data_IF_085061944203
#
_entry.id   IF_085061944203
#
_cell.length_a   1.000
_cell.length_b   1.000
_cell.length_c   1.000
_cell.angle_alpha   90.00
_cell.angle_beta   90.00
_cell.angle_gamma   90.00
#
_symmetry.space_group_name_H-M   'P 1'
#
loop_
_entity.id
_entity.type
_entity.pdbx_description
1 polymer ?
#
# COMPACT_ATOMS: atom_id res chain seq x y z
N UNK A 1 52.72 14.22 4.78
CA UNK A 1 52.96 15.08 5.25
C UNK A 1 52.47 16.05 5.99
N UNK A 2 52.50 16.66 6.89
CA UNK A 2 51.62 17.84 7.62
C UNK A 2 50.40 17.58 7.42
N UNK A 3 49.59 17.69 8.83
CA UNK A 3 49.46 18.63 10.02
C UNK A 3 48.52 19.52 9.67
N UNK A 4 47.85 20.54 10.24
CA UNK A 4 47.37 20.27 11.37
C UNK A 4 45.97 21.80 11.61
N UNK A 5 45.30 21.35 12.49
CA UNK A 5 45.30 21.98 13.89
C UNK A 5 44.26 22.91 13.97
N UNK A 6 43.27 23.28 14.73
CA UNK A 6 43.09 23.48 16.12
C UNK A 6 42.04 24.44 16.15
N UNK A 7 40.67 24.50 16.99
CA UNK A 7 40.01 24.72 17.67
C UNK A 7 39.90 25.70 18.96
N UNK A 8 38.73 25.87 19.35
CA UNK A 8 38.60 26.63 20.41
C UNK A 8 38.21 28.08 20.50
N UNK A 9 37.03 28.70 20.29
CA UNK A 9 36.76 29.46 21.55
C UNK A 9 35.31 29.84 22.17
N UNK A 10 35.17 29.12 23.67
CA UNK A 10 33.99 28.85 24.59
C UNK A 10 34.01 30.76 25.20
N UNK A 11 32.68 30.29 25.76
CA UNK A 11 32.38 31.16 27.27
C UNK A 11 32.12 32.74 26.57
N UNK A 12 30.62 33.53 27.32
CA UNK A 12 30.40 33.49 28.27
C UNK A 12 29.84 34.73 28.82
N UNK A 13 28.78 34.81 29.14
CA UNK A 13 28.14 35.47 31.18
C UNK A 13 27.05 36.15 30.40
N UNK A 14 25.83 34.90 30.94
CA UNK A 14 25.22 35.11 32.34
C UNK A 14 24.80 36.90 33.12
N UNK A 15 23.54 36.46 33.34
CA UNK A 15 22.78 36.90 34.36
C UNK A 15 23.07 38.68 34.64
N UNK A 16 21.78 39.16 34.59
CA UNK A 16 21.17 40.07 35.61
C UNK A 16 19.96 39.75 36.38
N UNK A 17 19.86 39.43 37.79
CA UNK A 17 18.60 39.75 38.33
C UNK A 17 18.37 40.55 38.78
N UNK A 18 17.04 41.11 39.45
CA UNK A 18 16.84 41.29 40.74
C UNK A 18 16.24 42.86 40.90
N UNK A 19 14.76 42.85 41.42
CA UNK A 19 14.45 43.64 42.32
C UNK A 19 13.48 45.04 41.94
N UNK A 20 12.80 45.19 42.51
CA UNK A 20 12.21 46.09 43.80
C UNK A 20 10.78 46.04 43.97
N UNK A 21 10.24 45.55 45.19
CA UNK A 21 9.94 45.76 46.54
C UNK A 21 8.80 47.03 46.26
N UNK A 22 7.61 46.59 46.60
CA UNK A 22 6.70 46.51 48.18
C UNK A 22 6.56 48.06 48.72
N UNK A 23 5.19 48.53 48.58
CA UNK A 23 4.83 49.67 49.46
C UNK A 23 2.92 49.45 49.93
N UNK A 24 2.94 48.78 51.19
CA UNK A 24 1.58 48.69 51.92
C UNK A 24 1.71 50.27 52.21
N UNK A 25 -0.10 50.82 52.20
CA UNK A 25 -0.58 51.36 52.60
C UNK A 25 -2.09 51.53 53.17
N UNK A 26 -1.97 51.30 54.23
CA UNK A 26 -3.36 51.56 55.55
C UNK A 26 -4.33 51.94 55.52
N UNK A 27 -5.43 51.53 55.40
CA UNK A 27 -6.24 53.21 56.31
C UNK A 27 -7.96 53.05 55.43
N UNK A 28 -8.59 52.58 56.55
CA UNK A 28 -10.34 53.18 56.93
C UNK A 28 -11.12 52.65 56.14
N UNK A 29 -12.53 52.15 57.10
CA UNK A 29 -13.70 51.70 56.83
C UNK A 29 -14.72 53.10 56.78
N UNK A 30 -16.09 53.23 55.83
CA UNK A 30 -16.83 53.87 55.92
C UNK A 30 -18.11 52.51 55.89
N UNK A 31 -19.44 53.02 55.72
CA UNK A 31 -20.87 51.93 56.03
C UNK A 31 -21.39 52.20 54.83
N UNK A 32 -22.32 51.21 54.60
CA UNK A 32 -23.64 51.17 53.61
C UNK A 32 -24.12 51.81 53.00
N UNK A 33 -24.53 51.08 52.05
CA UNK A 33 -25.48 51.51 51.47
C UNK A 33 -26.23 49.81 51.14
N UNK A 34 -27.23 49.87 50.30
CA UNK A 34 -27.78 48.71 50.24
C UNK A 34 -27.95 48.47 48.61
N UNK A 35 -27.60 47.19 48.63
CA UNK A 35 -27.60 46.11 47.81
C UNK A 35 -28.94 46.06 46.68
N UNK A 36 -29.18 46.32 45.27
CA UNK A 36 -30.01 46.19 44.43
C UNK A 36 -29.84 44.73 43.67
N UNK A 37 -31.30 43.68 43.73
CA UNK A 37 -31.39 42.12 43.31
C UNK A 37 -30.81 42.24 42.53
N UNK A 38 -30.25 40.90 41.91
CA UNK A 38 -30.20 40.79 40.66
C UNK A 38 -30.79 40.14 39.28
N UNK A 39 -31.10 41.18 38.25
CA UNK A 39 -31.76 40.73 37.08
C UNK A 39 -31.07 39.23 36.89
N UNK A 40 -31.51 38.62 36.35
CA UNK A 40 -31.18 37.14 35.89
C UNK A 40 -30.82 37.69 34.58
N UNK A 41 -29.12 37.51 33.97
CA UNK A 41 -28.81 37.67 33.17
C UNK A 41 -28.99 36.81 32.31
N UNK A 42 -29.18 36.08 31.55
CA UNK A 42 -29.73 35.44 30.18
C UNK A 42 -28.17 34.57 30.22
N UNK A 43 -27.85 33.36 30.08
CA UNK A 43 -26.59 32.11 30.00
C UNK A 43 -27.31 32.64 28.36
N UNK A 44 -26.64 32.98 27.66
CA UNK A 44 -25.93 32.89 26.34
C UNK A 44 -25.47 31.76 26.11
N UNK A 45 -26.08 31.09 24.88
CA UNK A 45 -26.05 29.83 24.38
C UNK A 45 -24.05 29.92 24.16
N UNK A 46 -23.36 29.40 24.84
CA UNK A 46 -22.13 29.32 24.09
C UNK A 46 -22.18 28.66 22.60
N UNK A 47 -21.35 29.37 21.74
CA UNK A 47 -21.71 28.38 20.65
C UNK A 47 -20.83 27.81 20.53
N UNK A 48 -21.02 26.35 19.98
CA UNK A 48 -20.64 25.16 19.92
C UNK A 48 -19.77 25.66 18.83
N UNK A 49 -17.95 25.95 19.00
CA UNK A 49 -17.33 25.97 17.92
C UNK A 49 -17.47 25.08 16.67
N UNK A 50 -18.05 25.53 15.55
CA UNK A 50 -18.05 24.99 14.20
C UNK A 50 -16.87 24.46 13.91
N UNK A 51 -16.85 23.24 14.01
CA UNK A 51 -15.60 22.03 13.42
C UNK A 51 -15.10 22.68 12.10
N UNK A 52 -13.62 23.23 11.84
CA UNK A 52 -13.75 23.79 10.57
C UNK A 52 -13.65 22.29 9.85
N UNK A 53 -14.04 23.24 8.88
CA UNK A 53 -14.49 22.00 7.56
C UNK A 53 -13.37 21.23 7.11
N UNK A 54 -13.59 20.04 7.11
CA UNK A 54 -12.59 19.13 6.17
C UNK A 54 -12.09 18.96 4.74
N UNK A 55 -10.99 19.16 4.94
CA UNK A 55 -10.29 19.20 3.41
C UNK A 55 -11.39 17.96 2.38
N UNK A 56 -11.73 18.13 1.13
CA UNK A 56 -12.64 17.05 0.34
C UNK A 56 -13.90 16.75 0.88
N UNK A 57 -14.23 16.94 1.49
CA UNK A 57 -15.26 16.78 2.39
C UNK A 57 -16.58 17.79 2.65
N UNK A 58 -17.76 17.65 1.72
CA UNK A 58 -18.89 18.85 1.37
C UNK A 58 -20.18 18.09 2.16
N UNK A 59 -21.56 18.30 2.48
CA UNK A 59 -22.53 18.00 3.26
C UNK A 59 -22.86 16.96 1.80
N UNK A 60 -22.61 16.87 0.40
CA UNK A 60 -23.00 15.94 -0.68
C UNK A 60 -21.90 15.27 -0.89
N UNK A 61 -20.54 15.65 -1.06
CA UNK A 61 -19.38 14.99 -1.53
C UNK A 61 -18.21 14.45 -0.86
N UNK A 62 -17.68 13.35 -0.75
CA UNK A 62 -16.18 13.15 -0.25
C UNK A 62 -15.09 12.90 -1.30
N UNK A 63 -14.71 13.77 -1.75
CA UNK A 63 -13.48 13.76 -2.65
C UNK A 63 -12.18 12.83 -2.55
N UNK A 64 -12.17 11.70 -3.25
CA UNK A 64 -10.50 10.84 -2.81
C UNK A 64 -9.52 11.56 -4.45
N UNK A 65 -8.54 10.69 -4.00
CA UNK A 65 -7.70 10.56 -4.81
C UNK A 65 -6.62 9.79 -5.05
N UNK A 66 -6.27 9.24 -6.79
CA UNK A 66 -5.30 8.19 -6.45
C UNK A 66 -3.88 8.70 -7.64
N UNK A 67 -3.05 8.07 -8.08
CA UNK A 67 -2.02 8.52 -8.95
C UNK A 67 -1.07 6.92 -9.38
N UNK A 68 -1.75 6.54 -10.19
CA UNK A 68 -1.53 5.32 -11.59
C UNK A 68 -0.59 5.56 -12.65
N UNK A 69 0.19 4.37 -12.85
CA UNK A 69 0.32 4.81 -14.43
C UNK A 69 -0.45 4.04 -15.41
N UNK A 70 -0.94 4.91 -16.17
CA UNK A 70 -1.98 4.45 -16.78
C UNK A 70 -1.81 4.60 -18.30
N UNK A 71 -0.25 5.38 -18.52
CA UNK A 71 0.26 5.59 -20.09
C UNK A 71 1.39 5.54 -20.35
N UNK A 72 2.11 5.21 -21.54
CA UNK A 72 3.17 5.30 -21.68
C UNK A 72 4.58 4.57 -20.70
N UNK A 73 3.96 3.70 -20.17
CA UNK A 73 4.78 2.51 -19.34
C UNK A 73 4.48 1.24 -19.46
N UNK A 74 5.24 0.23 -19.16
CA UNK A 74 5.01 -0.95 -19.26
C UNK A 74 3.96 -1.02 -17.93
N UNK A 75 4.56 -0.16 -16.63
CA UNK A 75 3.49 -0.39 -16.09
C UNK A 75 2.21 -0.50 -15.98
N UNK A 76 2.03 0.49 -16.54
CA UNK A 76 0.18 0.93 -17.56
C UNK A 76 -1.19 -0.40 -17.06
N UNK A 77 0.12 -1.68 -17.03
CA UNK A 77 -1.21 -2.84 -16.87
C UNK A 77 -1.98 -3.15 -15.10
N UNK A 78 -1.38 -1.91 -14.32
CA UNK A 78 -1.61 -1.69 -13.26
C UNK A 78 -2.86 -0.58 -13.02
N UNK A 79 -2.80 0.35 -14.24
CA UNK A 79 -3.68 1.37 -14.32
C UNK A 79 -5.23 0.96 -14.43
N UNK A 80 -5.76 0.04 -14.68
CA UNK A 80 -7.15 -0.36 -14.17
C UNK A 80 -7.68 -0.75 -12.95
N UNK A 81 -6.81 -0.70 -11.52
CA UNK A 81 -7.16 -0.28 -10.05
C UNK A 81 -7.36 1.01 -9.95
N UNK A 82 -7.71 2.07 -10.59
CA UNK A 82 -8.26 3.36 -10.45
C UNK A 82 -9.64 3.23 -10.94
N UNK A 83 -9.61 2.65 -12.27
CA UNK A 83 -11.28 2.22 -12.81
C UNK A 83 -11.84 1.21 -11.95
N UNK A 84 -11.10 -0.24 -11.41
CA UNK A 84 -12.48 -0.62 -10.50
C UNK A 84 -12.44 0.03 -9.15
N UNK A 85 -11.77 0.74 -8.53
CA UNK A 85 -11.86 1.78 -7.53
C UNK A 85 -13.08 2.36 -7.89
N UNK A 86 -13.40 3.50 -9.16
CA UNK A 86 -14.12 3.74 -9.25
C UNK A 86 -15.45 3.79 -9.55
N UNK A 87 -15.19 2.42 -10.29
CA UNK A 87 -16.54 1.99 -10.54
C UNK A 87 -17.56 1.39 -9.39
N UNK A 88 -16.61 0.67 -8.80
CA UNK A 88 -17.41 0.57 -7.30
C UNK A 88 -17.81 2.05 -6.23
N UNK A 89 -16.92 2.90 -6.27
CA UNK A 89 -17.70 4.46 -6.16
C UNK A 89 -19.44 4.19 -6.52
N UNK A 90 -18.88 4.32 -7.86
CA UNK A 90 -20.35 4.96 -8.78
C UNK A 90 -20.94 3.96 -8.68
N UNK A 91 -21.21 2.96 -8.24
CA UNK A 91 -22.12 1.72 -7.83
C UNK A 91 -22.86 1.67 -6.69
N UNK A 92 -21.85 2.21 -5.42
CA UNK A 92 -22.04 2.19 -4.13
C UNK A 92 -23.07 4.12 -4.31
N UNK A 93 -22.34 5.11 -4.84
CA UNK A 93 -23.37 6.12 -5.15
C UNK A 93 -24.70 6.12 -5.80
N UNK A 94 -24.95 5.01 -6.68
CA UNK A 94 -26.18 4.91 -7.45
C UNK A 94 -27.33 3.81 -6.50
N UNK A 95 -26.52 3.14 -5.80
CA UNK A 95 -27.52 2.15 -5.36
C UNK A 95 -28.12 2.11 -3.79
N UNK A 96 -26.68 3.22 -3.05
CA UNK A 96 -27.18 3.15 -2.06
C UNK A 96 -27.08 5.00 -1.15
N UNK A 97 -26.76 5.77 -1.93
CA UNK A 97 -27.16 7.12 -2.57
C UNK A 97 -25.34 7.66 -1.76
N UNK A 98 -24.34 7.13 -1.75
CA UNK A 98 -22.94 7.23 -1.37
C UNK A 98 -23.39 7.07 0.24
N UNK A 99 -21.78 7.21 0.92
CA UNK A 99 -21.72 7.11 2.17
C UNK A 99 -22.46 8.53 2.90
N UNK A 100 -23.66 8.03 4.17
CA UNK A 100 -24.32 9.29 4.46
C UNK A 100 -24.97 10.18 3.59
N UNK A 101 -25.10 10.05 2.54
CA UNK A 101 -25.78 10.64 1.63
C UNK A 101 -24.91 11.64 0.35
N UNK A 102 -23.55 11.62 1.03
CA UNK A 102 -22.46 12.06 0.42
C UNK A 102 -21.79 11.42 -0.73
N UNK A 103 -21.88 11.35 -1.54
CA UNK A 103 -21.33 10.73 -3.20
C UNK A 103 -19.62 10.25 -2.97
N UNK A 104 -18.83 9.49 -3.01
CA UNK A 104 -17.68 9.50 -3.14
C UNK A 104 -17.47 9.54 -4.77
N UNK A 105 -16.02 10.50 -4.90
CA UNK A 105 -15.59 10.87 -5.80
C UNK A 105 -14.19 10.32 -5.66
N UNK A 106 -13.51 9.96 -7.51
CA UNK A 106 -12.45 9.44 -6.96
C UNK A 106 -11.19 10.51 -7.88
N UNK A 107 -10.46 11.43 -7.93
CA UNK A 107 -9.64 11.37 -8.96
C UNK A 107 -8.33 10.56 -9.79
N UNK A 108 -7.88 10.40 -10.92
CA UNK A 108 -7.34 9.39 -11.02
C UNK A 108 -6.06 10.42 -11.78
N UNK A 109 -5.05 10.36 -11.45
CA UNK A 109 -4.14 10.97 -11.93
C UNK A 109 -2.82 9.96 -12.43
N UNK A 110 -2.39 9.99 -14.23
CA UNK A 110 -1.63 9.19 -14.72
C UNK A 110 -0.06 9.86 -14.56
N UNK A 111 0.36 8.96 -13.46
CA UNK A 111 1.91 9.51 -13.60
C UNK A 111 3.10 8.75 -13.48
N UNK A 112 2.66 7.81 -15.00
CA UNK A 112 3.57 7.42 -16.20
C UNK A 112 4.40 6.15 -15.47
N UNK A 113 4.55 6.21 -13.96
CA UNK A 113 5.53 5.37 -13.42
C UNK A 113 6.53 5.80 -13.54
N UNK A 114 6.50 7.81 -13.07
CA UNK A 114 7.65 8.75 -12.94
C UNK A 114 7.45 9.41 -11.93
N UNK A 115 8.56 9.90 -10.72
CA UNK A 115 8.40 10.35 -9.41
C UNK A 115 8.43 11.51 -9.67
N UNK A 116 8.80 12.01 -10.97
CA UNK A 116 8.34 13.77 -10.69
C UNK A 116 6.75 14.40 -11.66
N UNK A 117 6.83 13.51 -12.08
CA UNK A 117 4.83 13.28 -12.56
C UNK A 117 4.04 12.85 -11.25
N UNK A 118 4.56 12.24 -10.44
CA UNK A 118 3.83 11.89 -8.84
C UNK A 118 3.77 12.90 -8.26
N UNK A 119 4.77 13.71 -8.03
CA UNK A 119 4.79 14.93 -7.38
C UNK A 119 3.57 16.24 -8.00
N UNK A 120 3.52 16.06 -9.18
CA UNK A 120 3.15 16.91 -9.93
C UNK A 120 1.40 16.63 -9.75
N UNK A 121 1.05 15.31 -10.06
CA UNK A 121 -0.13 14.08 -9.24
C UNK A 121 -0.65 14.41 -8.11
N UNK A 122 0.39 14.42 -7.16
CA UNK A 122 -0.39 14.20 -5.52
C UNK A 122 -0.38 16.27 -5.33
N UNK A 123 0.50 16.67 -5.68
CA UNK A 123 0.46 18.35 -5.44
C UNK A 123 -0.63 18.83 -5.96
N UNK A 124 -1.17 18.76 -7.24
CA UNK A 124 -2.46 18.91 -7.84
C UNK A 124 -3.85 18.52 -6.92
N UNK A 125 -3.81 17.13 -6.75
CA UNK A 125 -4.91 16.60 -6.21
C UNK A 125 -4.80 17.27 -4.27
N UNK A 126 -3.89 17.45 -3.64
CA UNK A 126 -3.76 17.76 -2.57
C UNK A 126 -4.35 19.31 -2.24
N UNK A 127 -3.47 20.00 -3.48
CA UNK A 127 -3.53 21.85 -3.33
C UNK A 127 -4.86 22.40 -3.86
N UNK A 128 -4.78 21.69 -5.11
CA UNK A 128 -5.75 22.47 -6.13
C UNK A 128 -7.10 21.78 -5.97
N UNK A 129 -7.15 20.24 -6.31
CA UNK A 129 -8.35 19.73 -6.86
C UNK A 129 -9.22 18.88 -4.58
N UNK A 130 -8.61 19.76 -3.78
CA UNK A 130 -8.61 19.53 -2.71
C UNK A 130 -9.29 17.88 -1.91
N UNK A 131 -8.71 16.68 -2.37
CA UNK A 131 -9.22 15.56 -1.86
C UNK A 131 -9.06 15.46 -0.11
N UNK A 132 -9.74 14.89 -0.02
CA UNK A 132 -9.53 14.09 1.83
C UNK A 132 -8.60 13.22 1.77
N UNK A 133 -8.27 12.03 1.09
CA UNK A 133 -7.24 11.28 0.95
C UNK A 133 -6.84 11.03 -0.29
N UNK A 134 -5.40 10.48 -0.18
CA UNK A 134 -4.87 9.41 -1.16
C UNK A 134 -5.04 8.28 -1.29
N UNK A 135 -5.75 7.01 -2.03
CA UNK A 135 -6.41 5.68 -1.74
C UNK A 135 -5.92 4.90 -2.88
N UNK A 136 -4.87 4.18 -2.82
CA UNK A 136 -4.23 3.45 -3.54
C UNK A 136 -3.25 3.86 -4.24
N UNK A 137 -2.37 4.75 -4.17
CA UNK A 137 -1.59 5.49 -4.92
C UNK A 137 0.09 3.85 -5.07
N UNK A 138 -0.07 3.81 -6.39
CA UNK A 138 1.19 2.89 -6.45
C UNK A 138 2.56 3.21 -7.30
N UNK A 139 3.27 2.31 -6.72
CA UNK A 139 4.69 2.10 -6.98
C UNK A 139 5.46 2.53 -5.69
N UNK A 140 6.92 1.91 -5.80
CA UNK A 140 7.88 1.96 -4.66
C UNK A 140 8.85 3.51 -4.92
N UNK A 141 9.17 3.64 -6.02
CA UNK A 141 9.61 5.01 -6.61
C UNK A 141 8.77 5.94 -6.43
N UNK A 142 7.70 6.09 -7.09
CA UNK A 142 6.64 6.61 -7.17
C UNK A 142 6.16 7.36 -6.11
N UNK A 143 5.80 6.60 -5.15
CA UNK A 143 4.81 6.81 -3.80
C UNK A 143 6.48 7.59 -2.85
N UNK A 144 8.25 6.87 -2.50
CA UNK A 144 9.08 7.01 -1.91
C UNK A 144 8.72 8.62 -2.32
N UNK A 145 8.59 9.38 -3.48
CA UNK A 145 8.53 10.98 -3.59
C UNK A 145 7.63 11.50 -3.34
N UNK A 146 6.41 11.06 -2.31
CA UNK A 146 5.60 11.86 -1.97
C UNK A 146 4.92 11.16 -0.65
N UNK A 147 5.16 10.22 -0.23
CA UNK A 147 4.50 9.72 1.01
C UNK A 147 5.07 11.33 2.30
N UNK A 148 6.39 11.77 2.39
CA UNK A 148 6.66 12.65 3.52
C UNK A 148 6.12 13.67 3.51
N UNK A 149 5.15 14.58 2.21
CA UNK A 149 4.63 15.54 1.86
C UNK A 149 3.00 14.99 1.83
N UNK A 150 2.88 14.22 1.91
CA UNK A 150 1.30 13.48 2.52
C UNK A 150 1.01 13.72 4.11
N UNK A 151 2.49 12.79 4.42
CA UNK A 151 2.51 13.61 6.34
C UNK A 151 2.51 14.37 6.47
N UNK A 152 3.42 15.13 5.76
CA UNK A 152 3.50 16.63 6.19
C UNK A 152 2.27 17.71 6.09
N UNK A 153 1.28 17.27 5.36
CA UNK A 153 0.19 17.71 5.57
C UNK A 153 -0.94 17.24 5.95
N UNK A 154 -0.90 16.16 6.74
CA UNK A 154 -1.78 15.55 7.52
C UNK A 154 -2.98 14.78 6.34
N UNK A 155 -2.55 14.48 5.01
CA UNK A 155 -3.78 13.83 4.42
C UNK A 155 -3.45 12.57 4.47
N UNK A 156 -4.95 11.66 4.55
CA UNK A 156 -4.42 10.07 5.10
C UNK A 156 -4.09 9.88 3.96
N UNK A 157 -3.23 8.59 3.87
CA UNK A 157 -2.37 7.82 2.75
C UNK A 157 -2.65 6.37 2.65
N UNK A 158 -3.99 5.66 1.89
CA UNK A 158 -4.67 4.93 2.58
C UNK A 158 -4.11 3.41 1.14
N UNK A 159 -4.03 2.42 1.66
CA UNK A 159 -3.48 1.38 0.77
C UNK A 159 -2.70 1.77 -0.18
N UNK A 160 -1.46 2.02 0.08
CA UNK A 160 -0.35 2.00 -0.55
C UNK A 160 -0.07 0.73 -1.30
N UNK A 161 -0.18 0.62 -2.46
CA UNK A 161 -0.01 -0.19 -3.67
C UNK A 161 1.56 -0.48 -4.01
N UNK A 162 2.20 -0.90 -3.20
CA UNK A 162 3.70 -1.38 -2.52
C UNK A 162 3.88 -1.98 -1.74
N UNK A 163 4.60 -3.62 -1.22
CA UNK A 163 4.76 -3.99 -0.06
C UNK A 163 5.91 -3.68 1.20
N UNK A 164 6.42 -2.60 0.28
CA UNK A 164 8.01 -2.37 1.35
C UNK A 164 7.71 -1.85 2.25
N UNK A 165 8.24 -2.62 3.12
CA UNK A 165 8.11 -2.24 5.03
C UNK A 165 7.82 -1.17 5.51
N UNK A 166 8.21 0.28 4.91
CA UNK A 166 8.50 1.49 5.25
C UNK A 166 6.87 2.00 5.72
N UNK A 167 6.10 1.02 4.71
CA UNK A 167 4.39 1.92 4.35
C UNK A 167 3.93 1.32 5.99
N UNK A 168 4.04 0.29 6.63
CA UNK A 168 3.68 -0.23 7.89
C UNK A 168 4.41 -0.14 9.35
N UNK A 169 5.62 -0.46 8.76
CA UNK A 169 6.87 0.07 10.08
C UNK A 169 7.95 1.05 9.77
N UNK A 170 8.28 2.44 10.09
CA UNK A 170 7.39 2.26 11.70
C UNK A 170 6.12 2.74 11.17
N UNK A 171 4.80 2.32 12.04
CA UNK A 171 3.14 2.70 11.50
C UNK A 171 3.04 4.01 12.09
N UNK A 172 2.86 5.07 11.11
CA UNK A 172 2.83 6.27 10.99
C UNK A 172 1.00 6.03 11.10
N UNK A 173 0.36 6.64 11.91
CA UNK A 173 -1.39 7.14 11.94
C UNK A 173 -1.97 7.54 10.78
N UNK A 174 -1.57 8.50 9.73
CA UNK A 174 -2.07 8.30 8.26
C UNK A 174 -1.51 7.55 7.84
N UNK A 175 -1.36 6.68 7.64
CA UNK A 175 -0.47 5.36 6.39
C UNK A 175 -0.60 3.90 6.71
N UNK A 176 -1.52 3.63 5.68
CA UNK A 176 -1.95 2.27 5.45
C UNK A 176 -1.89 1.65 3.90
N UNK A 177 -1.03 0.34 4.75
CA UNK A 177 -0.01 -0.50 3.25
C UNK A 177 -1.54 -0.50 2.50
N UNK A 178 -1.56 -1.34 1.35
CA UNK A 178 -2.06 -1.95 0.25
C UNK A 178 -2.43 -3.11 0.03
N UNK A 179 -0.54 -4.01 -0.04
CA UNK A 179 -0.53 -4.79 -0.03
C UNK A 179 0.10 -5.89 0.65
N UNK A 180 0.41 -6.87 0.60
CA UNK A 180 0.82 -7.80 1.90
C UNK A 180 2.67 -7.13 1.62
N UNK A 181 3.57 -7.51 2.64
CA UNK A 181 4.35 -7.12 3.08
C UNK A 181 5.85 -7.76 2.45
N UNK A 182 6.57 -7.52 1.64
CA UNK A 182 7.45 -8.38 0.44
C UNK A 182 8.07 -9.44 1.18
N UNK A 183 8.95 -8.77 2.48
CA UNK A 183 9.06 -9.66 3.76
C UNK A 183 9.07 -11.13 3.86
N UNK A 184 7.28 -10.95 4.32
CA UNK A 184 6.26 -12.09 5.00
C UNK A 184 6.44 -12.79 3.34
N UNK A 185 5.80 -12.16 2.43
CA UNK A 185 5.68 -12.92 0.71
C UNK A 185 7.08 -13.90 0.80
N UNK A 186 8.18 -13.24 0.93
CA UNK A 186 9.55 -13.33 0.36
C UNK A 186 9.92 -14.81 1.33
N UNK A 187 9.34 -14.62 2.82
CA UNK A 187 8.89 -15.76 3.74
C UNK A 187 8.28 -16.84 3.39
N UNK A 188 7.40 -16.84 2.44
CA UNK A 188 6.29 -18.03 2.24
C UNK A 188 6.62 -18.77 0.88
N UNK A 189 7.58 -18.09 -0.01
CA UNK A 189 7.73 -18.24 -0.87
C UNK A 189 9.53 -19.45 -0.53
N UNK A 190 10.31 -18.61 -0.30
CA UNK A 190 11.41 -19.35 0.97
C UNK A 190 10.86 -20.94 1.76
N UNK A 191 10.03 -20.77 2.40
CA UNK A 191 9.37 -21.78 2.79
C UNK A 191 8.66 -22.95 1.73
N UNK A 192 7.68 -22.88 0.90
CA UNK A 192 7.92 -23.31 -0.39
C UNK A 192 9.05 -24.01 -1.26
N UNK A 193 10.07 -23.12 -1.44
CA UNK A 193 11.89 -23.46 -2.04
C UNK A 193 12.06 -24.95 -0.64
N UNK A 194 12.20 -24.53 0.22
CA UNK A 194 13.00 -25.36 1.07
C UNK A 194 11.69 -26.39 1.65
N UNK A 195 10.73 -26.90 1.11
CA UNK A 195 9.82 -27.62 1.09
C UNK A 195 9.78 -28.47 -0.01
N UNK A 196 9.96 -28.03 -1.30
CA UNK A 196 9.81 -28.69 -2.41
C UNK A 196 10.92 -28.77 -3.06
N UNK A 197 12.36 -28.21 -2.60
CA UNK A 197 13.48 -28.15 -3.74
C UNK A 197 14.44 -28.47 -2.49
N UNK A 198 14.27 -29.07 -1.17
CA UNK A 198 15.68 -29.30 -0.56
C UNK A 198 17.00 -30.02 -0.65
N UNK A 199 17.99 -29.41 -0.59
CA UNK A 199 19.48 -29.57 -1.08
C UNK A 199 19.36 -29.21 -2.45
N UNK A 200 18.42 -28.32 -2.70
CA UNK A 200 18.65 -27.78 -4.57
C UNK A 200 19.51 -26.69 -4.69
N UNK A 201 20.23 -26.42 -5.44
CA UNK A 201 21.11 -25.14 -5.76
C UNK A 201 19.68 -24.05 -6.08
N UNK A 202 19.90 -23.11 -5.69
CA UNK A 202 18.61 -21.89 -5.48
C UNK A 202 19.82 -20.57 -6.56
N UNK A 203 19.14 -20.11 -7.56
CA UNK A 203 19.28 -18.81 -7.88
C UNK A 203 18.69 -17.65 -7.66
N UNK A 204 18.63 -16.75 -7.76
CA UNK A 204 17.85 -15.35 -6.92
C UNK A 204 18.27 -14.35 -8.26
N UNK A 205 16.80 -13.86 -9.16
CA UNK A 205 16.59 -12.86 -10.24
C UNK A 205 16.02 -11.50 -8.88
N UNK A 206 16.99 -10.26 -9.19
CA UNK A 206 16.67 -9.39 -7.96
C UNK A 206 16.40 -8.49 -8.29
N UNK A 207 15.27 -7.45 -8.58
CA UNK A 207 15.10 -6.32 -9.12
C UNK A 207 15.64 -5.33 -7.86
N UNK A 208 16.67 -4.07 -8.41
CA UNK A 208 17.95 -3.69 -7.68
C UNK A 208 17.37 -2.50 -6.87
N UNK A 209 15.93 -2.75 -5.89
CA UNK A 209 15.27 -1.58 -5.12
C UNK A 209 15.23 -2.48 -3.95
N UNK A 210 14.08 -1.33 -3.10
CA UNK A 210 13.84 -2.11 -1.92
C UNK A 210 12.80 -3.64 -2.54
N UNK A 211 11.68 -3.30 -2.85
CA UNK A 211 11.01 -4.44 -3.77
C UNK A 211 11.71 -6.00 -3.48
N UNK A 212 12.93 -5.85 -4.33
CA UNK A 212 13.94 -6.80 -4.71
C UNK A 212 14.51 -7.41 -3.13
N UNK A 213 15.09 -6.30 -2.64
CA UNK A 213 15.97 -6.92 -1.38
C UNK A 213 15.41 -7.27 -0.45
N UNK A 214 13.90 -6.81 -0.05
CA UNK A 214 13.11 -7.22 1.22
C UNK A 214 12.58 -8.40 0.83
N UNK A 215 12.22 -8.94 -0.05
CA UNK A 215 11.82 -9.74 -1.08
C UNK A 215 12.89 -11.35 -0.78
N UNK A 216 13.72 -10.70 -1.19
CA UNK A 216 14.88 -11.78 -1.50
C UNK A 216 15.47 -12.03 -0.03
N UNK A 217 15.22 -10.67 1.35
CA UNK A 217 15.76 -11.32 2.75
C UNK A 217 15.00 -12.12 2.75
N UNK A 218 13.09 -11.99 2.98
CA UNK A 218 12.35 -13.10 3.25
C UNK A 218 12.46 -14.24 2.81
N UNK A 219 13.23 -14.29 1.68
CA UNK A 219 13.27 -15.81 0.76
C UNK A 219 14.33 -16.62 1.54
N UNK A 220 15.43 -15.83 1.93
CA UNK A 220 16.56 -16.20 2.91
C UNK A 220 16.16 -16.86 3.95
N UNK A 221 15.07 -16.72 5.24
CA UNK A 221 14.26 -16.45 6.02
C UNK A 221 13.72 -18.10 5.52
N UNK A 222 12.68 -17.83 5.02
CA UNK A 222 12.18 -18.80 4.87
C UNK A 222 12.88 -20.30 4.19
N UNK A 223 13.91 -20.35 3.77
CA UNK A 223 15.31 -21.54 3.69
C UNK A 223 16.02 -22.05 4.92
N UNK A 224 16.06 -20.48 6.01
CA UNK A 224 16.67 -20.80 6.92
C UNK A 224 16.37 -22.40 7.76
N UNK A 225 17.34 -23.43 7.85
CA UNK A 225 17.32 -24.89 8.38
C UNK A 225 17.47 -25.78 7.68
N UNK A 226 16.97 -25.52 5.96
CA UNK A 226 16.86 -26.35 4.94
C UNK A 226 18.51 -26.67 4.62
N UNK A 227 19.05 -27.48 3.08
CA UNK A 227 19.80 -28.08 2.30
C UNK A 227 19.68 -27.35 1.45
N UNK A 228 18.72 -26.17 0.91
CA UNK A 228 19.07 -25.19 0.14
C UNK A 228 20.64 -24.17 0.17
N UNK A 229 20.91 -24.19 -1.24
CA UNK A 229 22.32 -23.18 -0.91
C UNK A 229 21.57 -22.18 -2.67
N UNK A 230 22.07 -20.91 -2.05
CA UNK A 230 21.93 -19.86 -2.54
C UNK A 230 23.34 -19.53 -3.42
N UNK A 231 23.37 -20.23 -5.02
CA UNK A 231 24.93 -20.06 -5.72
C UNK A 231 25.13 -19.16 -6.42
N UNK A 232 24.01 -18.07 -6.77
CA UNK A 232 24.02 -16.96 -7.90
C UNK A 232 22.98 -15.91 -6.90
N UNK A 233 23.05 -14.41 -7.02
CA UNK A 233 22.52 -13.34 -7.26
C UNK A 233 22.84 -12.38 -8.30
N UNK A 234 21.37 -12.50 -8.72
CA UNK A 234 21.40 -11.55 -10.31
C UNK A 234 20.93 -10.35 -10.16
N UNK A 235 21.39 -9.03 -10.28
CA UNK A 235 20.48 -7.91 -9.61
C UNK A 235 20.16 -7.30 -11.61
N UNK A 236 18.98 -6.22 -11.37
CA UNK A 236 18.82 -5.69 -12.88
C UNK A 236 18.08 -4.65 -12.42
N UNK A 237 18.30 -3.49 -12.97
CA UNK A 237 17.43 -2.54 -13.06
C UNK A 237 16.23 -2.26 -13.81
N UNK A 238 15.32 -1.29 -12.88
CA UNK A 238 13.50 -1.72 -13.29
C UNK A 238 13.02 -1.19 -14.68
N UNK A 239 14.59 -0.43 -15.43
CA UNK A 239 14.43 -0.34 -16.23
C UNK A 239 14.78 -1.28 -17.62
N UNK A 240 15.62 -2.01 -17.28
CA UNK A 240 15.91 -3.27 -18.13
C UNK A 240 15.24 -4.47 -18.50
N UNK A 241 14.61 -4.63 -19.23
CA UNK A 241 13.48 -5.57 -20.23
C UNK A 241 14.23 -7.17 -21.14
N UNK A 242 15.38 -7.01 -20.83
CA UNK A 242 15.84 -8.10 -21.31
C UNK A 242 16.79 -8.95 -20.14
N UNK A 243 16.39 -9.97 -19.52
CA UNK A 243 17.28 -10.45 -19.04
C UNK A 243 17.81 -11.85 -19.32
N UNK A 244 18.45 -11.72 -20.85
CA UNK A 244 19.21 -12.52 -20.94
C UNK A 244 20.60 -12.86 -20.94
N UNK A 245 21.40 -12.00 -20.10
CA UNK A 245 22.90 -11.88 -19.67
C UNK A 245 22.63 -12.83 -17.90
N UNK A 246 21.56 -12.02 -17.28
CA UNK A 246 21.11 -13.18 -16.13
C UNK A 246 20.99 -14.17 -16.02
N UNK A 247 20.04 -14.42 -16.85
CA UNK A 247 19.35 -16.05 -16.85
C UNK A 247 20.76 -17.02 -17.23
N UNK A 248 21.45 -16.65 -18.31
CA UNK A 248 22.73 -17.11 -18.09
C UNK A 248 23.80 -16.95 -17.28
N UNK A 249 23.56 -16.17 -16.84
CA UNK A 249 25.02 -16.41 -15.43
C UNK A 249 23.90 -17.33 -14.49
N UNK A 250 22.69 -17.25 -13.72
CA UNK A 250 22.03 -18.26 -13.34
C UNK A 250 22.14 -19.94 -13.45
N UNK A 251 22.05 -20.00 -15.07
CA UNK A 251 22.50 -21.28 -15.53
C UNK A 251 23.99 -21.40 -15.02
N UNK A 252 24.68 -20.65 -15.59
CA UNK A 252 26.44 -21.52 -15.06
C UNK A 252 26.62 -20.96 -13.81
N UNK A 253 25.83 -20.39 -12.75
CA UNK A 253 26.10 -20.67 -11.74
C UNK A 253 25.65 -21.84 -11.03
N UNK A 254 24.73 -22.64 -11.92
CA UNK A 254 24.24 -24.43 -11.57
C UNK A 254 23.11 -24.11 -10.63
N UNK A 255 22.85 -22.99 -10.80
CA UNK A 255 21.02 -22.79 -10.23
C UNK A 255 19.62 -24.15 -10.41
N UNK A 256 19.61 -25.04 -10.14
CA UNK A 256 18.61 -26.27 -9.89
C UNK A 256 17.26 -25.14 -10.12
N UNK A 257 16.77 -24.26 -9.10
CA UNK A 257 15.92 -23.89 -9.21
C UNK A 257 15.62 -22.14 -8.99
N UNK A 258 14.71 -21.40 -9.41
CA UNK A 258 15.09 -19.93 -9.83
C UNK A 258 13.70 -19.25 -9.05
N UNK A 259 14.22 -18.34 -8.16
CA UNK A 259 13.09 -17.43 -7.53
C UNK A 259 13.29 -16.22 -8.25
N UNK A 260 12.61 -15.50 -8.74
CA UNK A 260 12.67 -14.08 -9.57
C UNK A 260 11.95 -13.23 -8.39
N UNK A 261 12.33 -12.50 -8.06
CA UNK A 261 11.51 -11.30 -7.04
C UNK A 261 11.68 -10.17 -8.40
N UNK A 262 11.05 -10.01 -9.16
CA UNK A 262 10.76 -9.51 -10.21
C UNK A 262 9.58 -9.13 -10.84
N UNK A 263 9.60 -7.71 -11.46
CA UNK A 263 8.04 -7.46 -12.30
C UNK A 263 8.59 -8.41 -13.50
N UNK A 264 6.75 -8.46 -13.87
CA UNK A 264 6.10 -9.59 -15.16
C UNK A 264 7.05 -9.38 -15.89
N UNK A 265 7.66 -8.25 -16.57
CA UNK A 265 8.77 -8.13 -17.70
C UNK A 265 9.55 -8.72 -17.43
N UNK A 266 10.57 -8.45 -16.10
CA UNK A 266 11.55 -9.15 -16.46
C UNK A 266 11.39 -10.81 -15.89
N UNK A 267 10.50 -10.84 -15.34
CA UNK A 267 10.31 -12.36 -14.85
C UNK A 267 10.11 -13.13 -16.08
N UNK A 268 9.00 -12.69 -16.97
CA UNK A 268 8.85 -13.07 -18.62
C UNK A 268 10.15 -13.78 -19.60
N UNK A 269 10.76 -12.36 -19.60
CA UNK A 269 11.76 -12.26 -19.69
C UNK A 269 13.09 -13.63 -19.68
N UNK A 270 13.23 -13.90 -18.25
CA UNK A 270 13.85 -15.04 -17.84
C UNK A 270 13.05 -16.30 -18.16
N UNK A 271 11.95 -15.89 -18.30
CA UNK A 271 11.51 -17.91 -18.16
C UNK A 271 11.58 -17.68 -19.82
N UNK A 272 11.32 -16.86 -20.89
CA UNK A 272 11.96 -17.41 -22.29
C UNK A 272 13.20 -17.30 -23.24
N UNK A 273 14.14 -16.72 -21.99
CA UNK A 273 15.59 -16.76 -22.58
C UNK A 273 15.66 -18.38 -21.88
N UNK A 274 15.23 -18.92 -20.19
CA UNK A 274 15.22 -20.19 -20.20
C UNK A 274 15.26 -21.74 -20.74
N UNK A 275 13.86 -21.17 -21.36
CA UNK A 275 13.28 -22.31 -22.26
C UNK A 275 13.28 -22.54 -23.34
N UNK A 276 13.40 -20.82 -23.91
CA UNK A 276 13.34 -20.76 -25.73
C UNK A 276 14.49 -20.99 -25.89
N UNK A 277 15.70 -20.13 -25.36
CA UNK A 277 16.67 -19.69 -26.04
C UNK A 277 18.01 -21.04 -25.60
N UNK A 278 18.17 -21.30 -24.24
CA UNK A 278 18.84 -21.95 -23.62
C UNK A 278 18.31 -23.76 -23.31
N UNK A 279 17.06 -23.79 -23.60
CA UNK A 279 16.41 -25.14 -23.53
C UNK A 279 16.83 -25.46 -21.64
N UNK A 280 16.88 -24.85 -21.26
CA UNK A 280 16.88 -25.08 -19.49
C UNK A 280 15.33 -25.16 -19.01
N UNK A 281 14.85 -26.41 -18.46
CA UNK A 281 13.50 -26.35 -17.94
C UNK A 281 14.07 -26.03 -16.81
N UNK A 282 14.17 -25.31 -16.02
CA UNK A 282 14.64 -24.92 -14.67
C UNK A 282 12.90 -24.56 -14.21
N UNK A 283 12.41 -24.84 -12.32
CA UNK A 283 11.40 -24.63 -12.01
C UNK A 283 11.90 -23.18 -11.51
N UNK A 284 10.95 -22.42 -11.56
CA UNK A 284 10.69 -20.91 -11.38
C UNK A 284 9.50 -20.59 -10.59
N UNK A 285 9.67 -19.31 -9.37
CA UNK A 285 9.02 -19.00 -8.49
C UNK A 285 9.35 -17.53 -8.85
N UNK A 286 7.80 -17.01 -8.69
CA UNK A 286 7.98 -15.41 -8.93
C UNK A 286 7.33 -15.09 -7.70
N UNK A 287 7.91 -13.40 -7.43
CA UNK A 287 6.78 -12.63 -6.66
C UNK A 287 5.39 -12.65 -6.58
N UNK A 288 4.33 -12.06 -5.42
CA UNK A 288 3.26 -11.78 -5.66
C UNK A 288 2.63 -11.19 -6.78
N UNK A 289 3.23 -9.58 -6.97
CA UNK A 289 3.21 -9.11 -8.11
C UNK A 289 3.14 -9.76 -9.56
N UNK A 290 3.55 -10.71 -9.83
CA UNK A 290 3.54 -11.40 -10.78
C UNK A 290 2.13 -12.30 -10.95
N UNK A 291 0.86 -12.41 -10.00
CA UNK A 291 0.02 -12.99 -10.07
C UNK A 291 -1.27 -12.19 -10.43
N UNK A 292 -1.13 -12.47 -12.12
CA UNK A 292 -2.03 -11.91 -13.15
C UNK A 292 -2.32 -12.36 -14.24
N UNK A 293 -3.40 -12.10 -14.58
CA UNK A 293 -3.45 -13.01 -16.18
C UNK A 293 -2.51 -12.03 -17.39
N UNK A 294 -1.72 -11.28 -16.66
CA UNK A 294 -0.64 -10.23 -17.40
C UNK A 294 0.22 -11.05 -17.52
N UNK A 295 0.93 -11.39 -16.53
CA UNK A 295 2.10 -12.25 -16.59
C UNK A 295 2.21 -13.73 -17.77
N UNK A 296 0.91 -13.98 -17.52
CA UNK A 296 0.74 -14.99 -18.49
C UNK A 296 0.73 -14.83 -19.83
N UNK A 297 -0.48 -13.82 -20.53
CA UNK A 297 0.15 -13.07 -21.62
C UNK A 297 1.04 -12.75 -22.11
N UNK A 298 1.98 -12.13 -21.00
CA UNK A 298 3.51 -11.61 -21.25
C UNK A 298 4.12 -12.79 -21.54
N UNK A 299 3.95 -13.60 -21.01
CA UNK A 299 5.20 -14.81 -21.26
C UNK A 299 5.21 -15.79 -22.01
N UNK A 300 3.37 -16.19 -22.27
CA UNK A 300 2.91 -17.04 -23.43
C UNK A 300 2.34 -18.53 -22.05
N UNK A 301 1.72 -19.28 -22.39
CA UNK A 301 0.86 -20.16 -21.87
C UNK A 301 2.29 -21.35 -21.40
N UNK A 302 2.96 -21.57 -22.79
CA UNK A 302 3.96 -22.01 -22.49
C UNK A 302 5.06 -22.33 -21.39
N UNK A 303 5.39 -20.98 -21.13
CA UNK A 303 6.53 -20.72 -20.52
C UNK A 303 6.49 -20.45 -19.08
N UNK A 304 4.56 -19.67 -19.29
CA UNK A 304 3.99 -20.05 -17.96
C UNK A 304 3.90 -21.16 -17.13
N UNK A 305 3.94 -21.73 -17.81
CA UNK A 305 3.33 -23.44 -17.15
C UNK A 305 4.17 -23.78 -16.05
N UNK A 306 3.60 -24.11 -15.28
CA UNK A 306 4.64 -25.12 -13.78
C UNK A 306 4.95 -23.43 -13.11
N UNK A 307 5.36 -22.00 -13.52
CA UNK A 307 5.80 -21.43 -12.25
C UNK A 307 4.72 -21.13 -11.40
N UNK A 308 5.47 -21.05 -10.15
CA UNK A 308 4.63 -20.78 -8.79
C UNK A 308 4.97 -19.53 -8.00
N UNK A 309 3.70 -18.96 -7.82
CA UNK A 309 3.72 -17.73 -6.74
C UNK A 309 2.51 -17.48 -5.58
N UNK A 310 2.36 -16.51 -5.03
CA UNK A 310 1.60 -16.52 -4.19
C UNK A 310 0.28 -15.58 -4.40
N UNK A 311 -0.91 -15.24 -3.51
CA UNK A 311 -1.87 -14.35 -3.96
C UNK A 311 -2.85 -14.12 -2.17
N UNK A 312 -3.34 -13.02 -2.01
CA UNK A 312 -4.14 -12.21 -1.41
C UNK A 312 -5.32 -12.34 -1.58
N UNK A 313 -5.72 -11.97 -2.68
CA UNK A 313 -7.57 -12.14 -3.71
C UNK A 313 -7.93 -13.25 -4.27
N UNK A 314 -8.80 -13.23 -4.58
CA UNK A 314 -9.34 -14.05 -5.54
C UNK A 314 -9.17 -13.49 -7.14
N UNK A 315 -9.28 -14.69 -7.82
CA UNK A 315 -9.04 -14.77 -9.10
C UNK A 315 -10.02 -14.25 -9.91
N UNK A 316 -10.02 -13.58 -10.53
CA UNK A 316 -11.37 -12.74 -11.83
C UNK A 316 -11.86 -14.17 -12.29
N UNK A 317 -11.27 -15.22 -12.37
CA UNK A 317 -11.90 -16.52 -13.58
C UNK A 317 -12.70 -17.09 -12.23
N UNK A 318 -12.27 -17.05 -11.09
CA UNK A 318 -13.58 -17.63 -10.08
C UNK A 318 -14.79 -17.10 -10.03
N UNK A 319 -15.59 -16.92 -10.95
CA UNK A 319 -16.93 -16.77 -11.22
C UNK A 319 -18.30 -17.28 -10.42
N UNK A 320 -18.20 -18.57 -10.20
CA UNK A 320 -18.53 -19.04 -8.88
C UNK A 320 -18.76 -18.28 -7.84
N UNK A 321 -17.99 -17.46 -7.44
CA UNK A 321 -17.94 -16.76 -5.95
C UNK A 321 -18.84 -15.19 -6.04
N UNK A 322 -20.27 -15.41 -5.45
CA UNK A 322 -21.09 -14.04 -5.53
C UNK A 322 -20.07 -12.63 -5.80
N UNK A 323 -18.75 -12.41 -5.20
CA UNK A 323 -18.38 -11.52 -5.25
C UNK A 323 -17.43 -10.98 -6.52
N UNK A 324 -17.05 -11.78 -7.06
CA UNK A 324 -16.30 -12.08 -8.11
C UNK A 324 -17.97 -11.73 -9.21
N UNK A 325 -18.64 -12.65 -9.51
CA UNK A 325 -20.02 -11.89 -10.14
C UNK A 325 -20.50 -10.63 -10.28
N UNK A 326 -20.37 -10.23 -9.01
CA UNK A 326 -20.93 -8.90 -8.73
C UNK A 326 -20.03 -7.95 -9.23
N UNK A 327 -18.41 -8.39 -9.07
CA UNK A 327 -17.29 -7.57 -10.17
C UNK A 327 -17.34 -7.39 -11.35
N UNK A 328 -18.12 -8.36 -12.06
CA UNK A 328 -18.30 -8.25 -13.29
C UNK A 328 -19.76 -7.30 -13.78
N UNK A 329 -20.69 -7.73 -13.08
CA UNK A 329 -22.03 -6.77 -13.22
C UNK A 329 -21.57 -5.03 -12.78
N UNK A 330 -20.88 -5.38 -11.80
CA UNK A 330 -20.15 -3.34 -11.95
C UNK A 330 -19.97 -2.65 -12.93
N UNK A 331 -18.18 -3.64 -13.40
CA UNK A 331 -17.88 -2.99 -14.74
C UNK A 331 -18.79 -3.16 -15.72
N UNK A 332 -19.03 -3.74 -16.02
CA UNK A 332 -20.54 -3.95 -17.00
C UNK A 332 -20.86 -2.28 -17.02
N UNK A 333 -21.49 -1.94 -16.18
CA UNK A 333 -22.66 -0.91 -15.45
C UNK A 333 -21.64 0.33 -15.38
N UNK A 334 -20.56 0.27 -14.70
CA UNK A 334 -20.09 1.42 -14.36
C UNK A 334 -18.31 1.17 -14.67
N UNK A 335 -17.51 0.28 -15.57
CA UNK A 335 -16.20 0.32 -15.63
C UNK A 335 -15.99 1.37 -16.94
N UNK A 336 -16.78 2.04 -17.59
CA UNK A 336 -16.26 2.84 -18.71
C UNK A 336 -15.71 2.12 -19.81
N UNK A 337 -15.86 0.74 -20.26
CA UNK A 337 -15.41 -0.22 -21.21
C UNK A 337 -13.76 -0.22 -20.63
N UNK A 338 -13.70 -0.27 -19.64
CA UNK A 338 -12.21 -0.53 -19.20
C UNK A 338 -12.43 -2.40 -19.18
N UNK A 339 -11.53 -3.24 -19.65
CA UNK A 339 -11.32 -5.08 -19.50
C UNK A 339 -11.59 -4.91 -18.02
N UNK A 340 -12.30 -6.31 -17.97
CA UNK A 340 -12.40 -6.85 -16.60
C UNK A 340 -11.23 -7.72 -16.14
N UNK A 341 -10.07 -7.22 -15.46
CA UNK A 341 -9.25 -7.91 -15.23
C UNK A 341 -8.92 -8.54 -13.58
N UNK A 342 -7.44 -9.17 -13.26
CA UNK A 342 -7.51 -8.94 -11.60
C UNK A 342 -7.34 -7.21 -10.85
N UNK A 343 -6.51 -6.92 -11.69
CA UNK A 343 -6.26 -5.00 -11.01
C UNK A 343 -7.61 -4.42 -11.14
N UNK A 344 -8.94 -4.47 -11.83
CA UNK A 344 -9.91 -3.95 -11.95
C UNK A 344 -10.73 -5.00 -10.27
N UNK A 345 -10.25 -6.04 -10.02
CA UNK A 345 -11.00 -6.66 -8.87
C UNK A 345 -9.95 -6.24 -8.01
N UNK A 346 -8.71 -5.85 -7.79
CA UNK A 346 -8.26 -5.44 -6.94
C UNK A 346 -8.81 -4.23 -6.01
N UNK A 347 -9.05 -2.93 -7.27
CA UNK A 347 -9.56 -1.88 -7.25
C UNK A 347 -10.85 -1.53 -6.58
N UNK A 348 -11.85 -3.44 -6.39
CA UNK A 348 -13.14 -3.20 -5.69
C UNK A 348 -12.75 -3.05 -3.96
N UNK A 349 -11.72 -4.55 -4.04
CA UNK A 349 -11.26 -4.47 -2.63
C UNK A 349 -10.78 -3.18 -1.98
N UNK A 350 -9.71 -2.56 -2.99
CA UNK A 350 -9.69 -1.11 -1.82
C UNK A 350 -11.06 0.03 -2.18
N UNK A 351 -11.78 -0.31 -2.90
CA UNK A 351 -13.06 0.91 -2.96
C UNK A 351 -13.78 0.04 -1.68
N UNK A 352 -14.02 -1.47 -1.91
CA UNK A 352 -14.78 -2.01 -0.20
C UNK A 352 -14.39 -1.70 0.75
N UNK A 353 -12.93 -1.45 1.61
CA UNK A 353 -12.22 -1.26 1.95
C UNK A 353 -12.31 0.21 2.75
N UNK A 354 -12.36 1.14 1.63
CA UNK A 354 -12.64 2.62 1.80
C UNK A 354 -14.03 3.25 2.17
N UNK A 355 -14.83 1.99 2.02
CA UNK A 355 -16.26 2.84 2.00
C UNK A 355 -16.44 2.05 3.07
N UNK A 356 -16.23 1.12 4.06
CA UNK A 356 -16.26 0.62 5.20
C UNK A 356 -15.88 1.14 5.94
N UNK A 357 -14.17 1.76 5.94
CA UNK A 357 -13.85 2.80 6.39
C UNK A 357 -14.56 4.08 7.08
N UNK A 358 -15.37 4.42 5.41
CA UNK A 358 -16.40 6.14 6.02
C UNK A 358 -17.58 5.65 6.71
N UNK A 359 -17.72 4.41 6.28
CA UNK A 359 -19.27 4.13 6.91
C UNK A 359 -18.98 4.13 8.79
N UNK A 360 -18.02 3.73 9.09
CA UNK A 360 -17.29 3.30 10.53
C UNK A 360 -17.37 4.77 11.53
N UNK A 361 -16.58 5.93 10.16
CA UNK A 361 -15.65 6.82 10.63
C UNK A 361 -17.02 7.91 10.69
N UNK A 362 -18.50 7.86 10.26
CA UNK A 362 -19.54 7.83 10.79
C UNK A 362 -20.07 9.55 9.72
N UNK A 363 -21.42 9.72 10.38
CA UNK A 363 -21.18 11.46 9.58
C UNK A 363 -20.64 12.76 9.44
N UNK A 364 -19.90 13.12 10.93
CA UNK A 364 -19.05 13.74 10.93
C UNK A 364 -17.26 13.64 10.87
N UNK A 365 -17.32 13.14 9.58
CA UNK A 365 -15.74 12.75 9.13
C UNK A 365 -15.19 13.90 9.33
N UNK A 366 -13.53 13.32 9.69
CA UNK A 366 -12.30 14.34 10.07
C UNK A 366 -10.85 12.89 9.40
N UNK A 367 -10.13 13.72 9.00
CA UNK A 367 -8.57 12.91 9.01
C UNK A 367 -8.74 11.64 10.76
N UNK A 368 -8.97 12.33 12.17
CA UNK A 368 -8.96 11.65 13.19
C UNK A 368 -10.17 10.57 12.71
N UNK A 369 -11.16 11.07 12.92
CA UNK A 369 -12.57 9.97 12.52
C UNK A 369 -12.34 8.57 11.41
N UNK A 370 -11.33 9.15 10.48
CA UNK A 370 -11.49 8.05 9.34
C UNK A 370 -9.83 7.24 9.62
N UNK A 371 -9.09 7.50 10.60
CA UNK A 371 -7.75 6.74 10.91
C UNK A 371 -8.52 6.00 12.23
N UNK A 372 -9.10 6.41 13.18
CA UNK A 372 -9.59 5.61 14.22
C UNK A 372 -10.52 4.83 13.39
N UNK A 373 -11.59 4.42 12.74
CA UNK A 373 -12.38 4.02 11.79
C UNK A 373 -11.35 2.55 10.94
N UNK A 374 -10.65 3.16 10.65
CA UNK A 374 -9.40 1.90 9.92
C UNK A 374 -9.08 1.58 11.07
N UNK A 375 -8.27 1.72 12.30
CA UNK A 375 -7.55 1.04 13.04
C UNK A 375 -8.79 0.00 14.69
N UNK A 376 -10.44 0.16 14.39
CA UNK A 376 -11.50 -0.13 14.28
C UNK A 376 -11.79 -1.76 13.73
N UNK A 377 -11.03 -1.24 12.58
CA UNK A 377 -11.96 -2.52 11.58
C UNK A 377 -10.80 -4.15 12.32
N UNK A 378 -11.94 -4.93 12.31
CA UNK A 378 -11.57 -6.27 13.05
C UNK A 378 -12.39 -7.84 12.41
N UNK A 379 -11.59 -8.63 11.50
CA UNK A 379 -12.01 -9.18 10.42
C UNK A 379 -13.09 -8.49 9.56
N UNK A 380 -13.18 -7.44 9.07
CA UNK A 380 -13.71 -7.10 7.79
C UNK A 380 -13.42 -8.04 6.27
N UNK A 381 -14.70 -8.76 5.84
CA UNK A 381 -14.76 -9.95 4.58
C UNK A 381 -15.06 -8.97 3.84
N UNK A 382 -13.78 -8.02 2.78
CA UNK A 382 -14.91 -7.88 1.27
C UNK A 382 -15.35 -8.97 0.84
N UNK A 383 -15.70 -8.55 -0.21
CA UNK A 383 -16.36 -9.24 -1.60
C UNK A 383 -15.59 -10.59 -1.87
N UNK A 384 -14.32 -9.91 -2.48
CA UNK A 384 -13.44 -10.59 -3.09
C UNK A 384 -11.90 -10.75 -2.70
N UNK A 385 -11.63 -10.54 -1.14
CA UNK A 385 -10.90 -10.76 -0.21
C UNK A 385 -10.29 -12.04 -0.05
N UNK A 386 -9.32 -12.97 -0.07
CA UNK A 386 -9.18 -14.26 0.00
C UNK A 386 -9.39 -14.43 1.39
N UNK A 387 -9.21 -13.42 2.40
CA UNK A 387 -9.33 -13.57 4.17
C UNK A 387 -9.42 -12.20 4.67
N UNK A 388 -10.41 -12.35 5.67
CA UNK A 388 -11.04 -11.20 6.51
C UNK A 388 -9.66 -10.10 6.57
N UNK A 389 -9.46 -8.46 6.71
CA UNK A 389 -8.57 -7.84 7.36
C UNK A 389 -9.09 -7.52 8.23
N UNK A 390 -8.03 -7.03 8.94
CA UNK A 390 -7.72 -6.24 10.25
C UNK A 390 -6.99 -4.92 10.34
N UNK A 391 -6.84 -4.20 11.18
CA UNK A 391 -5.68 -2.85 11.48
C UNK A 391 -5.78 -2.93 13.02
N UNK A 392 -4.60 -2.15 13.74
CA UNK A 392 -5.10 -1.58 14.94
C UNK A 392 -4.10 -0.33 15.06
N UNK A 393 -4.04 0.65 15.99
CA UNK A 393 -3.17 0.99 16.31
C UNK A 393 -1.25 0.95 16.06
N UNK A 394 -1.24 -0.34 16.21
CA UNK A 394 0.18 -0.80 16.38
C UNK A 394 0.28 -1.75 14.88
N UNK A 395 -0.84 -2.05 13.95
CA UNK A 395 -0.25 -2.74 12.85
C UNK A 395 -1.77 -2.12 11.44
N UNK A 396 -0.99 -1.60 10.58
CA UNK A 396 -1.53 -1.23 9.43
C UNK A 396 -1.61 -1.49 8.11
N UNK A 397 -1.01 -2.99 8.53
CA UNK A 397 -0.91 -4.15 6.92
C UNK A 397 -2.40 -5.03 6.97
N UNK A 398 -2.48 -5.20 5.42
CA UNK A 398 -4.11 -5.47 5.66
C UNK A 398 -4.35 -6.55 5.30
N UNK A 399 -3.01 -7.12 4.52
CA UNK A 399 -3.43 -8.62 3.93
C UNK A 399 -2.32 -9.28 4.33
N UNK A 400 -2.56 -10.33 5.27
CA UNK A 400 -1.64 -10.81 6.45
C UNK A 400 -1.35 -12.40 5.96
N UNK A 401 -2.69 -13.13 5.22
CA UNK A 401 -3.35 -14.01 4.51
C UNK A 401 -2.80 -14.11 3.37
N UNK A 402 -2.26 -15.40 2.85
CA UNK A 402 -1.70 -15.51 1.37
C UNK A 402 -1.60 -17.03 0.78
N UNK A 403 -2.51 -17.47 -0.13
CA UNK A 403 -1.90 -18.91 -0.53
C UNK A 403 -0.98 -18.90 -1.58
N UNK A 404 -0.67 -20.19 -1.63
CA UNK A 404 0.19 -20.44 -3.20
C UNK A 404 -0.83 -20.58 -4.11
N UNK A 405 -0.16 -20.33 -5.56
CA UNK A 405 -0.51 -20.67 -6.44
C UNK A 405 0.12 -21.06 -7.81
N UNK A 406 -0.07 -21.60 -9.23
CA UNK A 406 0.60 -21.91 -9.60
C UNK A 406 0.37 -21.90 -11.29
N UNK A 407 0.36 -21.36 -12.16
CA UNK A 407 -0.18 -21.64 -13.11
C UNK A 407 0.17 -23.26 -13.92
N UNK A 408 -1.43 -23.03 -13.92
CA UNK A 408 -1.86 -24.71 -14.92
C UNK A 408 -3.31 -24.49 -15.88
N UNK A 409 -2.25 -24.73 -17.22
CA UNK A 409 -3.66 -25.05 -18.54
C UNK A 409 -3.95 -22.96 -18.66
N UNK A 410 -2.55 -22.28 -18.77
CA UNK A 410 -2.92 -21.03 -19.10
C UNK A 410 -3.24 -19.54 -17.97
N UNK A 411 -3.80 -20.64 -16.77
CA UNK A 411 -4.34 -19.80 -15.83
C UNK A 411 -3.74 -19.95 -14.11
N UNK A 412 -3.69 -19.02 -13.85
CA UNK A 412 -3.20 -19.27 -11.78
C UNK A 412 -4.18 -19.86 -11.04
N UNK A 413 -4.09 -21.34 -10.63
CA UNK A 413 -4.30 -21.91 -9.66
C UNK A 413 -3.67 -22.19 -8.21
N UNK A 414 -4.89 -21.29 -7.31
CA UNK A 414 -4.61 -21.63 -5.87
C UNK A 414 -4.30 -23.25 -5.71
N UNK A 415 -3.36 -23.35 -4.73
CA UNK A 415 -3.24 -25.01 -3.80
C UNK A 415 -2.56 -24.61 -2.51
N UNK A 416 -2.88 -25.37 -1.48
CA UNK A 416 -2.37 -25.45 -0.46
C UNK A 416 -3.77 -24.87 0.39
N UNK A 417 -3.21 -24.55 2.10
CA UNK A 417 -3.93 -24.09 2.84
C UNK A 417 -3.27 -22.29 2.91
N UNK A 418 -4.28 -21.86 3.35
CA UNK A 418 -3.51 -20.08 3.78
C UNK A 418 -2.80 -20.18 4.62
N UNK A 419 -1.27 -19.60 4.43
CA UNK A 419 -0.63 -19.17 5.11
C UNK A 419 -1.04 -17.79 6.33
N UNK A 420 -0.80 -17.96 7.54
CA UNK A 420 -1.28 -16.69 7.96
C UNK A 420 0.07 -15.85 8.64
N UNK A 421 0.51 -14.85 8.62
CA UNK A 421 1.62 -14.16 8.59
C UNK A 421 1.30 -12.80 10.02
N UNK A 422 -0.06 -12.58 10.48
CA UNK A 422 -0.92 -12.11 11.36
C UNK A 422 0.22 -12.32 12.77
N UNK A 423 0.49 -12.96 13.32
CA UNK A 423 1.25 -13.68 14.47
C UNK A 423 2.63 -13.67 14.34
N UNK A 424 3.45 -13.54 13.36
CA UNK A 424 5.04 -13.51 12.79
C UNK A 424 5.78 -12.13 13.22
N UNK A 425 6.47 -12.40 14.64
CA UNK A 425 7.18 -11.20 15.07
C UNK A 425 8.23 -10.73 13.75
N UNK A 426 7.99 -9.64 13.79
CA UNK A 426 9.11 -9.21 12.51
C UNK A 426 10.14 -9.22 13.48
N UNK A 427 11.34 -9.50 12.54
CA UNK A 427 12.77 -9.57 13.03
C UNK A 427 13.13 -8.80 13.63
#
# INVERSE_FOLDING_TARGET
MKRSSRWLLLLAVAALALLVLAACGDGEEEEGETAPTPEATAVGEEATPTAQPTQGVTDTEIKLGTHLPISKTPAAAWGPIGEGMRAYFDYINDTEGGVYGRKISIEICDDHYNPPDTVECVRKMVEQDKVFAIVGGLGEETHLAVYKYLEEKGIPDLFINSGILIWTDPVVRTRFGGNPVYITEGEMLGEYIAQQYDGKKLGLLIENNEFGEEGVAGIEQGIEGSDVEIVERDYYEVVEFDMTAQTQRLKNGGAEVIAAYANPIAACSLLKTAREILNWDVPVIVSGVNAADIFIDLCGEENAEGVVSVVFGHQIYETDLPGVAQHYEIMEQYGSGVPVDNFTLYGQILGELTVEALTRAGPDLTVDSMVDALESIKGFQCSVCLAPISFSETDHRPFEIEVYERVEGGRWITFGEPVDFESTPWP
#
